data_IF_551312029335
#
_entry.id   IF_551312029335
#
_cell.length_a   1.000
_cell.length_b   1.000
_cell.length_c   1.000
_cell.angle_alpha   90.00
_cell.angle_beta   90.00
_cell.angle_gamma   90.00
#
_symmetry.space_group_name_H-M   'P 1'
#
loop_
_entity.id
_entity.type
_entity.pdbx_description
1 polymer ?
#
# COMPACT_ATOMS: atom_id res chain seq x y z
N UNK A 1 39.63 -9.06 7.02
CA UNK A 1 39.13 -7.29 7.12
C UNK A 1 38.87 -7.18 5.65
N UNK A 2 37.28 -7.56 5.14
CA UNK A 2 36.44 -7.69 3.73
C UNK A 2 35.42 -7.35 3.53
N UNK A 3 34.58 -5.99 3.18
CA UNK A 3 33.65 -5.39 3.88
C UNK A 3 32.34 -5.77 3.21
N UNK A 4 31.39 -5.92 4.26
CA UNK A 4 29.98 -5.92 3.93
C UNK A 4 29.16 -7.23 4.11
N UNK A 5 29.49 -7.76 5.27
CA UNK A 5 28.76 -8.63 6.16
C UNK A 5 27.87 -8.15 6.76
N UNK A 6 27.21 -6.85 6.40
CA UNK A 6 26.64 -5.32 7.12
C UNK A 6 25.20 -4.83 6.17
N UNK A 7 24.73 -5.66 5.44
CA UNK A 7 23.64 -5.06 5.41
C UNK A 7 22.53 -7.08 5.15
N UNK A 8 22.41 -7.12 6.27
CA UNK A 8 21.81 -7.26 7.34
C UNK A 8 19.81 -6.28 7.00
N UNK A 9 19.04 -6.69 6.07
CA UNK A 9 17.63 -7.40 7.25
C UNK A 9 17.97 -6.96 8.35
N UNK A 10 17.96 -5.87 9.00
CA UNK A 10 18.48 -5.30 10.25
C UNK A 10 16.96 -4.31 10.27
N UNK A 11 15.98 -4.53 9.40
CA UNK A 11 14.95 -3.76 9.20
C UNK A 11 13.47 -4.69 8.92
N UNK A 12 13.37 -5.56 8.85
CA UNK A 12 12.20 -6.45 8.85
C UNK A 12 11.78 -7.48 10.27
N UNK A 13 12.43 -7.43 11.48
CA UNK A 13 12.40 -7.74 12.72
C UNK A 13 12.84 -6.65 13.78
N UNK A 14 12.16 -5.80 13.66
CA UNK A 14 12.42 -4.91 15.27
C UNK A 14 10.95 -4.44 15.65
N UNK A 15 10.08 -4.85 15.58
CA UNK A 15 8.52 -4.75 16.71
C UNK A 15 7.82 -3.70 16.55
N UNK A 16 8.19 -2.88 15.47
CA UNK A 16 7.61 -1.34 15.05
C UNK A 16 6.10 -2.09 14.00
N UNK A 17 5.09 -1.64 14.34
CA UNK A 17 4.13 -1.75 13.21
C UNK A 17 4.85 -1.41 11.73
N UNK A 18 4.19 -2.51 10.75
CA UNK A 18 4.46 -1.80 9.34
C UNK A 18 3.40 -2.41 8.21
N UNK A 19 3.31 -1.88 7.66
CA UNK A 19 2.62 -1.44 6.64
C UNK A 19 2.66 -2.78 5.53
N UNK A 20 1.74 -3.36 5.33
CA UNK A 20 1.94 -5.10 4.60
C UNK A 20 1.85 -4.61 3.16
N UNK A 21 2.96 -4.43 2.19
CA UNK A 21 2.89 -4.01 1.12
C UNK A 21 2.26 -5.67 -0.12
N UNK A 22 0.89 -5.79 0.28
CA UNK A 22 0.71 -7.08 -0.69
C UNK A 22 0.61 -6.66 -2.14
N UNK A 23 0.10 -7.43 -3.15
CA UNK A 23 -0.12 -6.94 -4.70
C UNK A 23 -1.43 -6.13 -4.38
N UNK A 24 -2.39 -6.53 -3.94
CA UNK A 24 -3.70 -5.39 -3.67
C UNK A 24 -2.87 -4.03 -2.87
N UNK A 25 -2.31 -4.04 -1.94
CA UNK A 25 -2.05 -2.85 -1.32
C UNK A 25 -1.13 -1.88 -2.36
N UNK A 26 -0.14 -2.61 -2.94
CA UNK A 26 0.81 -1.87 -4.38
C UNK A 26 -0.52 -1.33 -5.29
N UNK A 27 -1.22 -2.55 -6.03
CA UNK A 27 -2.27 -1.71 -6.94
C UNK A 27 -3.33 -0.62 -6.45
N UNK A 28 -4.05 -0.48 -5.08
CA UNK A 28 -4.71 0.40 -4.76
C UNK A 28 -3.47 1.59 -4.48
N UNK A 29 -2.59 1.12 -3.54
CA UNK A 29 -1.87 2.61 -3.62
C UNK A 29 -1.63 3.43 -4.55
N UNK A 30 -0.81 2.70 -6.24
CA UNK A 30 -0.62 3.15 -6.99
C UNK A 30 -2.40 3.81 -7.92
N UNK A 31 -3.25 3.24 -8.22
CA UNK A 31 -4.76 3.90 -8.39
C UNK A 31 -4.67 4.96 -7.84
N UNK A 32 -5.20 4.89 -6.30
CA UNK A 32 -5.32 5.95 -5.79
C UNK A 32 -3.70 7.10 -5.72
N UNK A 33 -2.77 6.93 -6.96
CA UNK A 33 -2.31 8.69 -6.55
C UNK A 33 -1.47 8.28 -4.86
N UNK A 34 -0.97 7.22 -3.55
CA UNK A 34 -0.53 7.26 -3.32
C UNK A 34 0.85 7.48 -3.09
N UNK A 35 1.38 6.83 -4.30
CA UNK A 35 2.36 6.37 -4.46
C UNK A 35 2.73 6.04 -5.58
N UNK A 36 3.90 6.96 -6.38
CA UNK A 36 4.36 6.31 -7.90
C UNK A 36 5.61 5.40 -7.91
N UNK A 37 6.00 4.84 -6.88
CA UNK A 37 7.39 3.81 -6.75
C UNK A 37 6.51 2.71 -7.22
N UNK A 38 7.11 1.73 -7.75
CA UNK A 38 7.22 0.24 -7.92
C UNK A 38 7.31 -0.43 -6.98
N UNK A 39 8.64 -0.14 -6.20
CA UNK A 39 9.09 -0.87 -5.21
C UNK A 39 7.98 -1.19 -3.94
N UNK A 40 7.74 -2.26 -3.42
CA UNK A 40 6.82 -2.26 -2.24
C UNK A 40 7.87 -1.77 -1.14
N UNK A 41 8.85 -1.67 -1.20
CA UNK A 41 9.69 -1.22 0.08
C UNK A 41 9.83 0.49 0.21
N UNK A 42 9.68 0.86 -1.26
CA UNK A 42 9.44 2.32 -1.28
C UNK A 42 7.69 2.86 -1.05
N UNK A 43 7.08 1.65 -1.09
CA UNK A 43 5.80 2.40 -1.23
C UNK A 43 4.95 2.13 0.29
N UNK A 44 6.04 1.03 1.28
CA UNK A 44 5.70 0.71 2.67
C UNK A 44 6.06 2.28 3.85
N UNK A 45 7.35 2.92 2.84
CA UNK A 45 8.02 4.01 3.54
C UNK A 45 6.98 4.74 3.44
N UNK A 46 6.45 5.16 1.76
CA UNK A 46 5.16 6.38 1.31
C UNK A 46 4.09 6.52 2.34
N UNK A 47 3.97 5.14 2.37
CA UNK A 47 2.30 5.04 3.38
C UNK A 47 3.10 5.05 4.80
N UNK A 48 3.79 4.75 5.46
CA UNK A 48 4.16 4.66 6.76
C UNK A 48 4.23 6.37 6.64
N UNK A 49 4.71 7.51 5.69
CA UNK A 49 4.51 8.77 6.29
C UNK A 49 3.22 9.80 6.11
N UNK A 50 1.94 9.02 5.30
CA UNK A 50 0.68 9.15 5.23
C UNK A 50 0.09 8.13 6.24
N UNK A 51 0.19 7.39 7.00
CA UNK A 51 -0.84 6.83 7.95
C UNK A 51 0.06 7.00 8.85
N UNK A 52 -0.50 6.82 10.37
CA UNK A 52 0.00 6.98 11.63
C UNK A 52 0.46 5.90 11.97
N UNK A 53 0.74 5.62 12.86
CA UNK A 53 1.72 4.28 12.95
C UNK A 53 0.59 3.03 13.83
N UNK A 54 -0.41 3.51 14.61
CA UNK A 54 -1.70 3.31 15.44
C UNK A 54 -2.31 2.61 14.45
N UNK A 55 -2.15 2.87 12.78
CA UNK A 55 -3.63 2.37 12.30
C UNK A 55 -2.86 1.59 10.68
N UNK A 56 -1.62 0.93 10.91
CA UNK A 56 -0.59 0.37 9.85
C UNK A 56 -1.55 -1.13 9.73
N UNK A 57 -1.29 -1.50 10.80
CA UNK A 57 -2.30 -2.93 10.73
C UNK A 57 -3.55 -3.10 9.71
N UNK A 58 -4.39 -1.93 10.54
CA UNK A 58 -5.67 -1.76 10.50
C UNK A 58 -5.75 -1.46 8.57
N UNK A 59 -5.10 -0.41 8.07
CA UNK A 59 -4.99 0.14 7.01
C UNK A 59 -4.77 -1.11 6.06
N UNK A 60 -3.78 -1.81 6.10
CA UNK A 60 -3.61 -3.21 5.68
C UNK A 60 -4.96 -4.21 5.53
N UNK A 61 -5.42 -4.54 6.35
CA UNK A 61 -6.65 -5.30 6.25
C UNK A 61 -7.64 -4.59 5.74
N UNK A 62 -8.17 -3.13 5.47
CA UNK A 62 -9.28 -2.64 5.07
C UNK A 62 -8.47 -2.57 4.10
N UNK A 63 -7.36 -2.01 2.89
CA UNK A 63 -7.11 -2.15 1.42
C UNK A 63 -7.22 -3.71 0.95
N UNK A 64 -6.81 -4.73 1.76
CA UNK A 64 -6.54 -5.87 1.26
C UNK A 64 -8.19 -6.24 0.59
N UNK A 65 -9.26 -6.05 1.92
CA UNK A 65 -10.32 -6.26 1.69
C UNK A 65 -11.46 -5.82 0.57
N UNK A 66 -10.85 -4.09 0.42
CA UNK A 66 -11.09 -3.12 -0.87
C UNK A 66 -11.17 -3.93 -1.76
N UNK A 67 -9.59 -4.41 -1.72
CA UNK A 67 -8.90 -4.84 -2.94
C UNK A 67 -9.62 -6.29 -3.64
N UNK A 68 -10.04 -6.93 -2.82
CA UNK A 68 -10.71 -7.99 -2.95
C UNK A 68 -12.39 -7.95 -3.36
N UNK A 69 -12.82 -7.33 -2.95
CA UNK A 69 -14.37 -7.02 -3.00
C UNK A 69 -15.14 -5.69 -4.40
N UNK A 70 -14.23 -4.77 -4.03
CA UNK A 70 -14.41 -3.44 -4.65
C UNK A 70 -13.84 -3.10 -5.43
N UNK A 71 -12.20 -3.08 -5.53
CA UNK A 71 -10.88 -2.46 -6.55
C UNK A 71 -10.65 -4.05 -6.57
N UNK A 72 -11.06 -4.65 -7.75
CA UNK A 72 -10.97 -5.55 -8.39
C UNK A 72 -9.68 -5.66 -9.61
N UNK A 73 -9.02 -6.37 -10.03
CA UNK A 73 -7.59 -5.81 -11.06
C UNK A 73 -8.59 -5.45 -12.28
N UNK A 74 -9.59 -6.53 -12.52
CA UNK A 74 -9.98 -6.17 -14.21
C UNK A 74 -11.08 -5.52 -14.19
N UNK A 75 -11.88 -5.52 -13.00
CA UNK A 75 -13.41 -4.27 -13.12
C UNK A 75 -13.68 -4.18 -11.99
N UNK A 76 -13.18 -2.71 -11.61
CA UNK A 76 -13.16 -2.38 -10.03
C UNK A 76 -14.22 -1.66 -10.12
N UNK A 77 -14.95 -1.89 -8.82
CA UNK A 77 -16.72 -1.36 -8.65
C UNK A 77 -16.41 0.34 -8.73
N UNK A 78 -16.01 0.83 -8.95
CA UNK A 78 -15.21 2.52 -8.78
C UNK A 78 -16.78 3.14 -8.06
N UNK A 79 -18.21 3.08 -9.19
CA UNK A 79 -19.52 3.21 -8.71
C UNK A 79 -19.79 3.49 -7.42
N UNK A 80 -19.16 2.58 -6.67
CA UNK A 80 -19.86 2.27 -4.89
C UNK A 80 -18.74 2.39 -4.41
N UNK A 81 -17.19 2.71 -4.51
CA UNK A 81 -16.19 2.89 -3.90
C UNK A 81 -15.84 4.67 -3.32
N UNK A 82 -16.33 4.20 -1.56
CA UNK A 82 -16.10 5.49 -1.08
C UNK A 82 -14.66 6.37 -1.33
N UNK A 83 -13.80 6.05 -1.93
CA UNK A 83 -12.75 6.66 -1.84
C UNK A 83 -12.19 6.39 -3.39
N UNK A 84 -13.64 6.85 -4.40
CA UNK A 84 -13.66 7.43 -5.83
C UNK A 84 -13.32 8.63 -5.97
N UNK A 85 -13.48 9.68 -4.77
CA UNK A 85 -13.20 10.79 -4.44
C UNK A 85 -12.15 11.59 -4.29
N UNK A 86 -10.94 10.57 -3.79
CA UNK A 86 -9.96 10.46 -3.62
C UNK A 86 -8.88 9.62 -4.41
N UNK A 87 -9.64 8.87 -5.62
CA UNK A 87 -8.86 7.98 -6.35
C UNK A 87 -8.62 8.81 -8.03
N UNK A 88 -7.17 8.89 -8.20
CA UNK A 88 -6.84 9.45 -9.54
C UNK A 88 -7.32 8.72 -11.01
N UNK A 89 -7.52 6.96 -10.85
CA UNK A 89 -7.86 6.12 -11.44
C UNK A 89 -9.53 6.15 -11.72
N UNK A 90 -9.93 6.03 -10.45
CA UNK A 90 -11.16 5.65 -10.63
C UNK A 90 -11.97 7.48 -10.95
N UNK A 91 -11.67 8.51 -10.72
CA UNK A 91 -11.74 9.49 -11.71
C UNK A 91 -11.59 9.37 -13.01
N UNK A 92 -10.61 8.91 -13.17
CA UNK A 92 -10.60 8.87 -15.19
C UNK A 92 -11.02 7.83 -15.18
N UNK A 93 -11.31 6.57 -14.88
CA UNK A 93 -11.91 6.01 -15.40
C UNK A 93 -12.99 4.74 -14.93
N UNK A 94 -14.26 5.73 -14.01
CA UNK A 94 -15.17 5.33 -13.53
C UNK A 94 -16.45 5.04 -14.71
#
# INVERSE_FOLDING_TARGET
MGRKTANVVLANIFGKQAIIVDTHVKRISNRLGLTINPDPVKIEFDLMKIVPEDNWSSYSHRIIALGRTICLAKKPKCSICSLLKYCRYGQENA
#
